data_IF_119626792698
#
_entry.id   IF_119626792698
#
_cell.length_a   1.000
_cell.length_b   1.000
_cell.length_c   1.000
_cell.angle_alpha   90.00
_cell.angle_beta   90.00
_cell.angle_gamma   90.00
#
_symmetry.space_group_name_H-M   'P 1'
#
loop_
_entity.id
_entity.type
_entity.pdbx_description
1 polymer ?
#
# COMPACT_ATOMS: atom_id res chain seq x y z
N UNK A 1 -13.76 7.34 -42.64
CA UNK A 1 -12.74 6.32 -43.15
C UNK A 1 -11.17 6.99 -43.53
N UNK A 2 -10.62 7.22 -42.54
CA UNK A 2 -8.78 8.22 -42.30
C UNK A 2 -8.18 7.28 -41.59
N UNK A 3 -6.85 6.68 -42.49
CA UNK A 3 -5.76 6.22 -42.67
C UNK A 3 -4.89 6.12 -41.66
N UNK A 4 -4.71 5.28 -40.66
CA UNK A 4 -3.49 5.03 -39.89
C UNK A 4 -2.46 4.68 -40.54
N UNK A 5 -1.44 5.54 -40.28
CA UNK A 5 0.17 5.82 -41.19
C UNK A 5 0.85 4.87 -39.99
N UNK A 6 1.22 3.69 -39.88
CA UNK A 6 1.72 2.70 -38.56
C UNK A 6 3.13 2.84 -39.38
N UNK A 7 4.37 3.98 -38.85
CA UNK A 7 5.54 4.12 -39.16
C UNK A 7 6.32 2.95 -38.62
N UNK A 8 6.84 2.28 -39.29
CA UNK A 8 7.45 1.21 -38.71
C UNK A 8 9.08 1.45 -38.97
N UNK A 9 9.40 1.68 -37.38
CA UNK A 9 11.18 1.94 -37.43
C UNK A 9 11.81 0.52 -37.54
N UNK A 10 12.32 0.11 -38.52
CA UNK A 10 13.24 -0.64 -38.72
C UNK A 10 14.28 -0.46 -38.12
N UNK A 11 14.89 -1.08 -37.01
CA UNK A 11 16.40 -0.97 -36.11
C UNK A 11 17.11 -2.18 -36.36
N UNK A 12 18.05 -2.45 -37.13
CA UNK A 12 18.59 -3.54 -37.20
C UNK A 12 20.19 -3.65 -35.45
N UNK A 13 19.85 -4.40 -34.87
CA UNK A 13 21.59 -4.19 -33.89
C UNK A 13 20.94 -5.69 -32.96
N UNK A 14 22.18 -6.51 -33.68
CA UNK A 14 23.17 -7.71 -33.23
C UNK A 14 23.19 -7.30 -32.07
N UNK A 15 23.61 -8.11 -31.04
CA UNK A 15 24.45 -8.24 -29.69
C UNK A 15 23.60 -8.40 -29.14
N UNK A 16 23.81 -9.72 -28.01
CA UNK A 16 24.87 -10.42 -27.34
C UNK A 16 23.56 -11.02 -26.20
N UNK A 17 23.59 -12.69 -26.20
CA UNK A 17 22.93 -12.94 -25.06
C UNK A 17 23.56 -12.98 -23.73
N UNK A 18 22.13 -11.98 -22.83
CA UNK A 18 22.40 -11.67 -21.46
C UNK A 18 20.82 -11.41 -20.70
N UNK A 19 20.26 -13.25 -20.58
CA UNK A 19 18.80 -13.06 -20.55
C UNK A 19 19.39 -12.24 -18.60
N UNK A 20 19.36 -11.05 -18.33
CA UNK A 20 19.22 -10.15 -17.47
C UNK A 20 17.63 -10.29 -17.16
N UNK A 21 17.57 -11.30 -15.84
CA UNK A 21 15.54 -11.09 -15.58
C UNK A 21 14.97 -9.68 -15.10
N UNK A 22 14.44 -9.44 -16.20
CA UNK A 22 13.98 -7.77 -16.00
C UNK A 22 12.73 -7.99 -14.92
N UNK A 23 13.68 -7.24 -13.88
CA UNK A 23 13.09 -6.85 -12.10
C UNK A 23 11.85 -5.77 -12.66
N UNK A 24 10.78 -6.55 -13.29
CA UNK A 24 9.34 -5.21 -13.20
C UNK A 24 9.38 -5.22 -11.82
N UNK A 25 9.99 -3.93 -11.46
CA UNK A 25 9.28 -3.10 -10.92
C UNK A 25 8.09 -2.49 -10.87
N UNK A 26 7.03 -3.29 -9.90
CA UNK A 26 5.77 -3.09 -9.70
C UNK A 26 5.48 -1.93 -9.31
N UNK A 27 5.61 -0.77 -9.88
CA UNK A 27 5.32 0.45 -9.50
C UNK A 27 4.27 0.45 -9.39
N UNK A 28 3.43 0.25 -7.91
CA UNK A 28 2.62 0.67 -6.90
C UNK A 28 2.48 1.99 -7.24
N UNK A 29 1.52 2.48 -8.14
CA UNK A 29 1.02 3.67 -8.24
C UNK A 29 0.58 4.22 -7.38
N UNK A 30 1.18 4.73 -5.92
CA UNK A 30 0.61 4.98 -4.70
C UNK A 30 -0.06 6.28 -5.36
N UNK A 31 -0.67 6.85 -5.55
CA UNK A 31 -1.66 7.82 -6.24
C UNK A 31 -2.91 8.25 -4.86
N UNK A 32 -2.09 8.45 -4.01
CA UNK A 32 -2.76 8.69 -2.68
C UNK A 32 -2.13 9.59 -1.79
N UNK A 33 -2.09 10.91 -2.04
CA UNK A 33 -1.40 11.44 -1.40
C UNK A 33 -0.16 10.87 -0.02
N UNK A 34 0.66 10.50 -1.13
CA UNK A 34 1.59 9.58 0.07
C UNK A 34 2.12 10.81 1.28
N UNK A 35 1.85 10.39 2.27
CA UNK A 35 2.54 10.67 3.32
C UNK A 35 4.11 10.17 3.96
N UNK A 36 4.36 9.67 2.97
CA UNK A 36 5.41 8.92 3.05
C UNK A 36 6.77 9.86 2.84
N UNK A 37 7.54 10.48 3.37
CA UNK A 37 9.10 11.49 3.73
C UNK A 37 10.23 10.61 2.63
N UNK A 38 10.58 10.82 1.79
CA UNK A 38 11.75 10.49 1.21
C UNK A 38 12.48 9.38 1.82
N UNK A 39 12.75 9.82 2.67
CA UNK A 39 13.84 8.79 3.71
C UNK A 39 12.31 7.36 3.75
N UNK A 40 12.29 7.55 4.42
CA UNK A 40 10.87 6.15 4.59
C UNK A 40 10.84 5.64 3.19
N UNK A 41 10.49 6.17 2.31
CA UNK A 41 10.37 5.50 1.08
C UNK A 41 11.80 4.61 0.14
N UNK A 42 12.88 5.32 0.51
CA UNK A 42 13.94 5.08 0.75
C UNK A 42 14.69 3.72 1.73
N UNK A 43 14.04 3.86 2.61
CA UNK A 43 14.39 2.35 3.59
C UNK A 43 13.45 1.85 3.32
N UNK A 44 12.18 2.16 2.53
CA UNK A 44 10.87 0.95 2.47
C UNK A 44 11.50 -0.13 1.21
N UNK A 45 12.18 0.78 0.57
CA UNK A 45 13.06 0.13 -0.86
C UNK A 45 14.06 -0.70 -0.69
N UNK A 46 15.08 -0.09 0.20
CA UNK A 46 16.10 -0.87 0.86
C UNK A 46 15.73 -2.00 1.40
N UNK A 47 14.56 -1.68 2.51
CA UNK A 47 14.10 -3.15 3.02
C UNK A 47 13.52 -3.87 2.51
N UNK A 48 12.83 -3.92 1.47
CA UNK A 48 12.04 -4.47 0.35
C UNK A 48 12.98 -5.65 -0.06
N UNK A 49 13.87 -5.14 -0.97
CA UNK A 49 15.49 -5.53 -1.50
C UNK A 49 16.40 -6.47 -0.65
N UNK A 50 16.02 -5.92 1.06
CA UNK A 50 17.37 -6.63 1.53
C UNK A 50 16.64 -8.24 2.06
N UNK A 51 14.99 -7.33 2.01
CA UNK A 51 14.34 -8.83 2.57
C UNK A 51 13.93 -10.11 1.51
N UNK A 52 13.96 -9.97 0.13
CA UNK A 52 13.88 -10.41 -1.12
C UNK A 52 14.75 -11.37 -1.43
N UNK A 53 16.35 -10.61 -1.42
CA UNK A 53 17.42 -11.27 -1.40
C UNK A 53 17.71 -12.57 -0.08
N UNK A 54 17.76 -11.84 0.47
CA UNK A 54 17.32 -12.84 1.92
C UNK A 54 16.87 -14.07 1.78
N UNK A 55 15.24 -14.04 1.59
CA UNK A 55 14.48 -15.06 1.38
C UNK A 55 14.76 -15.66 0.14
N UNK A 56 15.32 -14.76 -0.91
CA UNK A 56 15.43 -15.69 -2.53
C UNK A 56 16.98 -17.01 -2.31
N UNK A 57 17.90 -16.02 -1.34
CA UNK A 57 19.10 -16.74 -0.99
C UNK A 57 18.74 -18.16 -0.31
N UNK A 58 18.10 -18.06 0.71
CA UNK A 58 17.87 -19.02 2.18
C UNK A 58 16.77 -20.11 1.78
N UNK A 59 16.01 -19.61 0.97
CA UNK A 59 14.52 -20.51 1.12
C UNK A 59 13.86 -20.69 -0.39
N UNK A 60 13.80 -19.50 -1.23
CA UNK A 60 13.21 -19.74 -2.39
C UNK A 60 13.68 -20.34 -3.98
N UNK A 61 15.08 -20.46 -3.66
CA UNK A 61 15.64 -20.75 -4.43
C UNK A 61 15.80 -22.90 -4.84
N UNK A 62 16.12 -22.84 -3.14
CA UNK A 62 15.80 -24.71 -3.02
C UNK A 62 14.43 -24.83 -2.88
N UNK A 63 13.29 -24.09 -3.41
CA UNK A 63 12.05 -24.65 -3.36
C UNK A 63 12.12 -25.35 -4.70
N UNK A 64 11.07 -26.96 -4.97
CA UNK A 64 10.44 -27.05 -6.43
C UNK A 64 9.31 -26.65 -6.91
N UNK A 65 9.73 -25.86 -8.52
CA UNK A 65 8.51 -25.55 -8.94
C UNK A 65 8.24 -23.73 -8.74
N UNK A 66 7.27 -23.58 -9.34
CA UNK A 66 7.08 -21.80 -9.30
C UNK A 66 6.10 -21.81 -7.70
N UNK A 67 6.22 -20.99 -7.39
CA UNK A 67 6.55 -19.94 -7.01
C UNK A 67 7.70 -19.60 -6.57
N UNK A 68 9.34 -19.36 -7.20
CA UNK A 68 10.06 -18.52 -6.85
C UNK A 68 10.55 -17.11 -6.73
N UNK A 69 9.14 -16.40 -6.72
CA UNK A 69 9.07 -15.26 -6.34
C UNK A 69 7.96 -14.26 -5.56
N UNK A 70 8.11 -13.72 -5.10
CA UNK A 70 7.03 -12.89 -3.97
C UNK A 70 6.32 -11.55 -4.45
N UNK A 71 5.70 -12.26 -5.65
CA UNK A 71 4.60 -11.37 -7.00
C UNK A 71 2.96 -11.46 -5.85
N UNK A 72 2.69 -11.61 -4.53
CA UNK A 72 1.85 -11.82 -3.89
C UNK A 72 0.60 -11.82 -4.71
N UNK A 73 0.90 -13.06 -5.95
CA UNK A 73 -0.48 -14.12 -6.54
C UNK A 73 -0.85 -15.08 -5.39
N UNK A 74 0.20 -15.52 -4.70
CA UNK A 74 0.05 -16.80 -3.85
C UNK A 74 -0.27 -16.83 -2.87
N UNK A 75 -1.54 -17.59 -2.68
CA UNK A 75 -2.31 -17.62 -1.16
C UNK A 75 -1.56 -17.64 0.64
N UNK A 76 0.06 -17.69 0.07
CA UNK A 76 0.83 -17.76 1.43
C UNK A 76 1.36 -17.08 1.76
N UNK A 77 1.81 -15.55 0.93
CA UNK A 77 2.17 -14.96 1.43
C UNK A 77 1.08 -13.25 1.65
N UNK A 78 0.92 -13.28 3.62
CA UNK A 78 0.43 -12.33 3.57
C UNK A 78 0.72 -10.92 3.48
N UNK A 79 0.07 -10.13 2.71
CA UNK A 79 0.57 -8.76 2.53
C UNK A 79 -0.39 -8.38 3.66
N UNK A 80 0.27 -8.12 4.70
CA UNK A 80 -0.52 -7.48 5.86
C UNK A 80 -1.11 -6.00 5.62
N UNK A 81 -2.98 -6.27 5.30
CA UNK A 81 -3.62 -4.65 5.33
C UNK A 81 -3.33 -4.24 6.30
N UNK A 82 -3.73 -3.31 6.29
CA UNK A 82 -3.89 -2.13 7.93
C UNK A 82 -5.31 -3.00 8.02
N UNK A 83 -5.72 -3.37 9.24
CA UNK A 83 -7.05 -3.28 10.17
C UNK A 83 -7.72 -2.10 10.33
N UNK A 84 -8.77 -1.86 9.60
CA UNK A 84 -9.47 -0.39 9.50
C UNK A 84 -10.58 -0.48 11.01
N UNK A 85 -10.83 -2.36 11.20
CA UNK A 85 -11.95 -2.18 12.07
C UNK A 85 -11.28 -2.13 13.57
N UNK A 86 -9.93 -1.94 13.47
CA UNK A 86 -9.23 -1.77 14.95
C UNK A 86 -9.91 -0.93 16.00
N UNK A 87 -10.70 -1.13 16.94
CA UNK A 87 -10.94 0.12 18.15
C UNK A 87 -9.51 0.52 18.22
N UNK A 88 -10.03 2.21 18.13
CA UNK A 88 -8.86 3.05 18.61
C UNK A 88 -9.68 4.37 19.56
N UNK A 89 -8.83 4.84 20.38
CA UNK A 89 -9.07 6.10 21.34
C UNK A 89 -9.44 7.33 20.49
N UNK A 90 -10.18 7.90 20.24
CA UNK A 90 -10.09 9.43 19.61
C UNK A 90 -11.14 10.81 20.98
N UNK A 91 -9.96 11.60 20.49
CA UNK A 91 -10.46 12.57 21.75
C UNK A 91 -11.10 13.80 20.81
N UNK A 92 -12.04 14.05 20.64
CA UNK A 92 -12.87 15.26 19.88
C UNK A 92 -11.77 16.62 20.19
N UNK A 93 -11.12 17.54 19.48
CA UNK A 93 -11.19 19.06 19.38
C UNK A 93 -11.98 20.23 19.25
N UNK A 94 -13.18 19.61 18.56
CA UNK A 94 -14.21 20.17 18.36
C UNK A 94 -15.73 19.59 18.61
N UNK A 95 -16.77 19.85 18.37
CA UNK A 95 -17.87 19.24 18.22
C UNK A 95 -18.43 18.59 16.98
N UNK A 96 -17.85 17.49 17.10
CA UNK A 96 -17.96 16.64 15.55
C UNK A 96 -19.59 16.48 15.22
N UNK A 97 -19.37 16.09 13.66
CA UNK A 97 -20.66 16.00 13.04
C UNK A 97 -20.90 14.63 13.24
N UNK A 98 -22.12 14.00 13.74
CA UNK A 98 -22.72 12.57 13.90
C UNK A 98 -22.11 11.69 12.81
N UNK A 99 -21.17 11.12 13.44
CA UNK A 99 -20.81 9.79 12.35
C UNK A 99 -21.48 8.50 12.61
N UNK A 100 -21.55 7.87 11.95
CA UNK A 100 -22.75 6.30 11.69
C UNK A 100 -21.35 5.18 12.30
N UNK A 101 -21.80 4.60 12.92
CA UNK A 101 -20.61 3.34 13.92
C UNK A 101 -21.10 2.18 12.76
N UNK A 102 -20.30 1.67 13.21
CA UNK A 102 -20.99 0.18 12.25
C UNK A 102 -22.14 -0.66 12.44
N UNK A 103 -22.57 -0.09 13.62
CA UNK A 103 -23.73 -0.94 14.04
C UNK A 103 -25.17 0.15 13.72
N UNK A 104 -24.88 0.81 12.54
CA UNK A 104 -25.71 1.77 11.76
C UNK A 104 -26.21 3.07 12.93
N UNK A 105 -25.51 3.31 14.17
CA UNK A 105 -26.28 3.95 14.81
C UNK A 105 -25.39 5.46 14.77
N UNK A 106 -25.80 6.46 14.77
CA UNK A 106 -25.53 7.97 14.73
C UNK A 106 -24.84 8.13 16.32
N UNK A 107 -23.36 8.44 16.35
CA UNK A 107 -22.65 9.18 17.48
C UNK A 107 -22.26 10.38 17.21
N UNK A 108 -22.49 11.02 18.34
CA UNK A 108 -22.43 12.66 18.60
C UNK A 108 -21.15 12.53 19.55
N UNK A 109 -20.50 13.04 19.06
CA UNK A 109 -19.00 13.42 20.10
C UNK A 109 -18.77 15.36 19.91
N UNK A 110 -19.38 15.32 21.61
CA UNK A 110 -19.25 16.80 21.54
C UNK A 110 -17.40 17.19 21.92
N UNK A 111 -17.16 18.43 21.97
CA UNK A 111 -15.75 18.77 22.52
C UNK A 111 -15.40 18.18 23.75
N UNK A 112 -13.97 17.71 23.58
CA UNK A 112 -13.80 17.24 24.79
C UNK A 112 -13.58 15.71 25.36
N UNK A 113 -14.60 15.23 24.55
CA UNK A 113 -15.18 13.78 24.12
C UNK A 113 -14.01 12.77 24.20
N UNK A 114 -13.85 11.67 24.94
CA UNK A 114 -13.26 10.66 24.28
C UNK A 114 -14.10 9.58 24.17
N UNK A 115 -13.86 8.98 22.54
CA UNK A 115 -14.53 8.03 23.18
C UNK A 115 -13.74 6.48 21.88
N UNK A 116 -14.40 5.68 22.10
CA UNK A 116 -13.84 4.21 21.05
C UNK A 116 -14.50 4.11 20.11
N UNK A 117 -13.89 4.12 19.04
CA UNK A 117 -14.69 4.06 17.65
C UNK A 117 -13.57 3.00 16.50
N UNK A 118 -13.79 2.91 15.38
CA UNK A 118 -13.39 1.73 14.53
C UNK A 118 -12.34 2.86 13.59
N UNK A 119 -10.58 2.57 13.29
CA UNK A 119 -10.06 3.24 12.91
C UNK A 119 -10.91 3.90 11.45
N UNK A 120 -11.64 2.90 10.91
CA UNK A 120 -11.79 3.35 9.42
C UNK A 120 -12.99 4.72 9.58
N UNK A 121 -13.79 4.95 10.49
CA UNK A 121 -14.07 5.98 11.27
C UNK A 121 -13.71 7.53 11.47
N UNK A 122 -12.37 7.17 12.42
CA UNK A 122 -11.80 8.20 12.74
C UNK A 122 -10.46 8.91 11.75
N UNK A 123 -10.28 7.73 10.27
CA UNK A 123 -9.45 8.62 9.40
C UNK A 123 -10.06 10.03 8.66
N UNK A 124 -11.54 10.10 8.44
CA UNK A 124 -12.29 10.88 8.22
C UNK A 124 -11.88 12.38 9.10
N UNK A 125 -12.40 12.02 10.17
CA UNK A 125 -12.33 13.07 11.02
C UNK A 125 -10.80 13.86 11.44
N UNK A 126 -10.05 12.54 11.36
CA UNK A 126 -8.30 13.52 11.63
C UNK A 126 -7.60 13.83 10.55
N UNK A 127 -8.20 13.55 9.24
CA UNK A 127 -8.27 14.38 7.97
C UNK A 127 -8.48 16.15 7.61
N UNK A 128 -9.96 15.95 8.33
CA UNK A 128 -10.54 17.58 8.81
C UNK A 128 -9.60 18.12 10.16
N UNK A 129 -9.22 17.62 10.80
CA UNK A 129 -8.46 18.02 12.14
C UNK A 129 -9.85 18.31 13.07
N UNK A 130 -10.51 17.16 13.88
CA UNK A 130 -11.57 17.46 14.43
C UNK A 130 -11.26 16.69 15.57
N UNK A 131 -10.78 15.78 15.91
CA UNK A 131 -10.50 14.44 16.38
C UNK A 131 -8.73 14.46 16.65
N UNK A 132 -7.87 13.80 17.95
CA UNK A 132 -6.54 13.29 17.80
C UNK A 132 -7.11 11.72 18.26
N UNK A 133 -5.94 11.20 17.82
CA UNK A 133 -6.03 9.66 18.42
C UNK A 133 -4.84 9.75 19.85
N UNK A 134 -5.60 9.21 20.80
CA UNK A 134 -4.85 9.05 21.95
C UNK A 134 -4.00 7.51 22.39
#
# INVERSE_FOLDING_TARGET
>A
RSDAEVQFLKGDQSISDDEHPRTTLVRLDIKSKSTNVPSERDHASQHAGFSSKHLNFNVLQSLPGPPRHFDGTHYYMSIKMPDLMKPVFMHALKDCPPVVLPDGIPHETLKGHISLTHSSIVEHLISRGEVELI
#
